data_IF_711214981128
#
_entry.id   IF_711214981128
#
_cell.length_a   1.000
_cell.length_b   1.000
_cell.length_c   1.000
_cell.angle_alpha   90.00
_cell.angle_beta   90.00
_cell.angle_gamma   90.00
#
_symmetry.space_group_name_H-M   'P 1'
#
loop_
_entity.id
_entity.type
_entity.pdbx_description
1 polymer ?
#
# COMPACT_ATOMS: atom_id res chain seq x y z
N UNK A 1 -5.66 5.05 -15.50
CA UNK A 1 -5.81 4.58 -14.30
C UNK A 1 -4.62 3.41 -13.67
N UNK A 2 -4.09 2.64 -14.61
CA UNK A 2 -2.81 2.06 -14.09
C UNK A 2 -1.91 2.96 -13.35
N UNK A 3 -1.49 4.35 -13.70
CA UNK A 3 -0.67 5.40 -13.18
C UNK A 3 -1.20 5.77 -12.14
N UNK A 4 -2.24 5.76 -11.60
CA UNK A 4 -2.98 6.31 -10.49
C UNK A 4 -2.96 5.75 -9.75
N UNK A 5 -3.09 4.11 -10.27
CA UNK A 5 -3.18 2.80 -9.02
C UNK A 5 -1.70 2.73 -8.66
N UNK A 6 -0.99 2.69 -9.27
CA UNK A 6 0.47 2.69 -9.17
C UNK A 6 0.88 3.87 -7.61
N UNK A 7 0.89 4.83 -8.39
CA UNK A 7 0.59 6.03 -6.94
C UNK A 7 -0.35 5.97 -6.22
N UNK A 8 -1.27 5.28 -6.15
CA UNK A 8 -2.37 5.02 -4.75
C UNK A 8 -1.91 4.30 -3.81
N UNK A 9 -1.52 3.03 -4.71
CA UNK A 9 -1.16 1.87 -3.76
C UNK A 9 0.20 2.37 -3.03
N UNK A 10 1.42 3.07 -3.50
CA UNK A 10 2.61 3.31 -3.36
C UNK A 10 2.45 4.46 -2.21
N UNK A 11 1.47 5.12 -2.22
CA UNK A 11 1.16 6.29 -1.08
C UNK A 11 0.34 5.76 0.15
N UNK A 12 -0.56 4.73 -0.41
CA UNK A 12 -0.90 3.79 0.81
C UNK A 12 -0.45 3.23 1.51
N UNK A 13 0.69 2.18 0.95
CA UNK A 13 1.55 1.17 1.85
C UNK A 13 2.91 2.45 2.42
N UNK A 14 3.41 3.32 1.89
CA UNK A 14 4.04 4.18 2.59
C UNK A 14 3.45 4.82 3.73
N UNK A 15 2.30 5.33 3.92
CA UNK A 15 1.68 6.20 4.18
C UNK A 15 1.11 5.10 5.80
N UNK A 16 0.47 4.15 5.44
CA UNK A 16 0.69 3.21 7.05
C UNK A 16 1.70 2.73 8.30
N UNK A 17 2.81 3.09 7.37
CA UNK A 17 4.05 2.71 8.54
C UNK A 17 4.07 3.90 9.23
N UNK A 18 3.75 5.39 8.86
CA UNK A 18 3.80 6.28 9.21
C UNK A 18 2.79 7.19 9.98
N UNK A 19 2.45 7.48 11.16
CA UNK A 19 1.86 8.06 12.07
C UNK A 19 1.76 9.35 12.10
N UNK A 20 2.47 9.93 10.90
CA UNK A 20 2.77 11.58 10.74
C UNK A 20 1.95 12.31 10.36
N UNK A 21 1.66 13.79 10.12
CA UNK A 21 1.21 14.50 9.20
C UNK A 21 1.14 14.08 7.55
N UNK A 22 2.52 13.66 7.00
CA UNK A 22 2.87 13.15 5.53
C UNK A 22 2.03 11.46 5.89
N UNK A 23 2.24 11.09 6.79
CA UNK A 23 1.65 9.28 6.75
C UNK A 23 0.15 9.77 6.60
N UNK A 24 -0.31 10.37 7.40
CA UNK A 24 -2.33 10.28 7.30
C UNK A 24 -2.19 10.99 5.72
N UNK A 25 -2.24 12.17 5.36
CA UNK A 25 -2.23 12.84 3.89
C UNK A 25 -1.46 11.98 2.77
N UNK A 26 -0.80 11.01 2.66
CA UNK A 26 -0.71 10.18 2.11
C UNK A 26 -1.29 8.73 2.00
N UNK A 27 -2.15 8.57 3.56
CA UNK A 27 -3.43 7.46 3.05
C UNK A 27 -4.20 8.03 2.22
N UNK A 28 -4.92 9.09 3.03
CA UNK A 28 -5.73 9.88 2.18
C UNK A 28 -5.79 9.88 0.87
N UNK A 29 -4.57 10.71 0.61
CA UNK A 29 -4.41 10.70 -1.16
C UNK A 29 -4.28 9.07 -2.25
N UNK A 30 -3.67 8.44 -1.36
CA UNK A 30 -3.54 6.77 -1.78
C UNK A 30 -5.02 6.48 -1.98
N UNK A 31 -6.04 6.33 -0.91
CA UNK A 31 -7.04 5.93 -0.80
C UNK A 31 -8.46 6.68 -1.73
N UNK A 32 -7.93 8.04 -1.97
CA UNK A 32 -9.12 8.39 -2.79
C UNK A 32 -8.75 8.27 -4.26
N UNK A 33 -7.50 7.96 -4.57
CA UNK A 33 -7.12 7.83 -5.92
C UNK A 33 -7.85 6.07 -5.79
N UNK A 34 -7.51 5.32 -5.16
CA UNK A 34 -7.78 3.58 -5.86
C UNK A 34 -9.46 3.83 -5.58
N UNK A 35 -10.17 3.87 -4.67
CA UNK A 35 -11.45 4.66 -4.80
C UNK A 35 -11.68 5.07 -6.10
N UNK A 36 -11.05 6.02 -6.51
CA UNK A 36 -11.74 6.56 -8.76
C UNK A 36 -11.10 5.36 -9.53
N UNK A 37 -10.12 4.48 -9.31
CA UNK A 37 -9.70 3.11 -9.99
C UNK A 37 -10.92 2.00 -9.50
N UNK A 38 -11.43 1.79 -8.53
CA UNK A 38 -12.48 0.86 -7.85
C UNK A 38 -14.05 1.58 -8.67
N UNK A 39 -14.77 2.70 -8.80
CA UNK A 39 -15.19 3.19 -8.99
C UNK A 39 -15.42 2.87 -10.52
N UNK A 40 -14.41 3.43 -11.58
CA UNK A 40 -14.46 3.81 -13.15
C UNK A 40 -14.22 2.63 -13.71
N UNK A 41 -13.28 1.76 -13.08
CA UNK A 41 -12.65 0.19 -13.73
C UNK A 41 -13.35 -1.00 -13.30
N UNK A 42 -14.06 -0.84 -11.61
CA UNK A 42 -13.92 -2.05 -10.74
C UNK A 42 -12.91 -2.22 -9.82
N UNK A 43 -13.12 -3.28 -9.00
CA UNK A 43 -12.11 -3.33 -7.58
C UNK A 43 -11.01 -4.59 -7.93
N UNK A 44 -11.44 -4.96 -9.40
CA UNK A 44 -10.45 -6.32 -9.61
C UNK A 44 -8.77 -5.81 -10.26
N UNK A 45 -9.35 -4.01 -11.25
CA UNK A 45 -8.50 -3.47 -11.41
C UNK A 45 -7.33 -2.69 -10.58
N UNK A 46 -7.73 -2.86 -9.23
CA UNK A 46 -7.32 -2.30 -8.17
C UNK A 46 -5.68 -3.36 -7.62
N UNK A 47 -6.90 -4.68 -7.44
CA UNK A 47 -5.50 -5.82 -6.37
C UNK A 47 -4.93 -6.47 -7.56
N UNK A 48 -5.46 -6.16 -8.44
CA UNK A 48 -4.79 -7.50 -10.00
C UNK A 48 -2.88 -6.67 -9.82
N UNK A 49 -2.38 -7.73 -9.34
CA UNK A 49 -1.06 -7.97 -9.41
C UNK A 49 -0.36 -6.70 -8.36
N UNK A 50 -1.04 -6.14 -7.36
CA UNK A 50 -0.64 -5.40 -6.71
C UNK A 50 -0.70 -6.11 -5.49
N UNK A 51 0.02 -5.50 -4.03
CA UNK A 51 -0.17 -5.79 -2.77
C UNK A 51 -1.22 -5.17 -1.87
N UNK A 52 -2.28 -5.53 -2.70
CA UNK A 52 -3.40 -4.19 -1.81
C UNK A 52 -4.86 -5.47 -1.91
N UNK A 53 -5.73 -5.04 -0.86
CA UNK A 53 -6.65 -6.24 -0.57
C UNK A 53 -8.18 -5.87 -2.00
N UNK A 54 -8.63 -7.12 -1.89
CA UNK A 54 -10.05 -6.90 -2.46
C UNK A 54 -11.24 -6.83 -2.08
N UNK A 55 -10.97 -5.87 -0.53
CA UNK A 55 -12.11 -5.74 -0.24
C UNK A 55 -12.43 -3.82 -0.57
N UNK A 56 -14.19 -3.77 -0.95
CA UNK A 56 -14.36 -2.93 -1.70
C UNK A 56 -14.45 -1.71 -0.63
N UNK A 57 -14.59 -0.16 -1.16
CA UNK A 57 -14.68 0.67 -0.12
C UNK A 57 -13.68 1.75 -0.09
N UNK A 58 -12.33 1.38 -0.68
CA UNK A 58 -11.73 2.59 -0.72
C UNK A 58 -11.94 4.00 -0.17
N UNK A 59 -13.10 4.42 -0.79
CA UNK A 59 -13.68 5.81 -0.35
C UNK A 59 -14.18 5.64 0.80
N UNK A 60 -14.31 4.84 1.57
CA UNK A 60 -15.11 5.10 2.92
C UNK A 60 -13.87 5.13 3.77
N UNK A 61 -12.51 4.15 3.47
CA UNK A 61 -11.29 4.07 4.07
C UNK A 61 -10.99 5.53 4.13
N UNK A 62 -10.64 6.07 3.25
CA UNK A 62 -10.15 7.83 3.00
C UNK A 62 -11.15 8.55 4.17
N UNK A 63 -12.44 8.36 3.99
CA UNK A 63 -12.98 9.32 4.87
C UNK A 63 -12.72 8.25 6.75
N UNK A 64 -12.63 7.31 6.98
CA UNK A 64 -11.98 6.87 8.18
C UNK A 64 -10.49 7.72 8.57
N UNK A 65 -9.83 7.93 8.07
CA UNK A 65 -8.53 8.37 8.03
C UNK A 65 -8.81 10.14 8.22
N UNK A 66 -9.91 10.61 8.03
CA UNK A 66 -10.29 11.98 8.25
C UNK A 66 -10.49 12.09 9.49
N UNK A 67 -11.81 11.08 10.30
CA UNK A 67 -12.37 10.82 10.96
C UNK A 67 -10.95 10.62 12.52
N UNK A 68 -10.19 9.81 11.95
CA UNK A 68 -9.14 9.03 12.60
C UNK A 68 -7.92 10.18 13.14
N UNK A 69 -8.07 10.98 11.94
CA UNK A 69 -7.35 12.50 12.16
C UNK A 69 -8.18 13.86 13.16
N UNK A 70 -9.55 13.57 13.00
CA UNK A 70 -10.31 14.32 13.42
C UNK A 70 -10.43 13.96 15.37
N UNK A 71 -10.26 12.70 15.81
CA UNK A 71 -10.04 12.29 17.04
C UNK A 71 -9.06 12.16 18.01
N UNK A 72 -8.38 11.82 17.04
CA UNK A 72 -6.77 12.10 17.60
C UNK A 72 -6.17 13.28 18.21
N UNK A 73 -6.06 13.44 19.66
CA UNK A 73 -5.73 14.55 20.51
C UNK A 73 -3.98 15.23 20.40
N UNK A 74 -3.30 15.05 19.00
CA UNK A 74 -1.68 15.36 18.35
C UNK A 74 -2.14 16.39 17.61
N UNK A 75 -0.80 16.98 17.36
CA UNK A 75 -0.56 17.76 16.20
C UNK A 75 -0.31 16.92 14.78
N UNK A 76 -1.52 16.37 14.57
CA UNK A 76 -1.56 15.15 13.44
C UNK A 76 -2.42 16.13 12.75
N UNK A 77 -1.66 16.23 11.76
CA UNK A 77 -2.69 17.39 10.40
C UNK A 77 -2.95 16.91 8.80
N UNK A 78 -3.83 16.89 8.41
CA UNK A 78 -3.79 16.82 6.95
C UNK A 78 -3.52 17.99 5.62
N UNK A 79 -3.08 17.46 4.83
CA UNK A 79 -2.33 18.33 3.89
C UNK A 79 -3.72 18.76 3.05
N UNK A 80 -4.24 20.04 2.74
CA UNK A 80 -4.98 20.54 2.02
C UNK A 80 -5.04 20.26 0.55
N UNK A 81 -3.93 19.80 0.37
CA UNK A 81 -3.96 18.92 -1.57
C UNK A 81 -4.68 17.63 -1.24
N UNK A 82 -4.05 17.10 -0.32
CA UNK A 82 -4.96 15.90 -0.14
C UNK A 82 -6.52 15.52 -0.10
N UNK A 83 -7.18 16.68 0.63
CA UNK A 83 -8.47 17.01 0.97
C UNK A 83 -8.92 17.10 -0.39
N UNK A 84 -8.55 18.04 -1.16
CA UNK A 84 -8.86 19.19 -2.54
C UNK A 84 -8.53 17.60 -3.33
N UNK A 85 -7.96 16.56 -3.34
CA UNK A 85 -8.09 15.57 -4.03
C UNK A 85 -9.31 14.60 -3.86
N UNK A 86 -9.37 13.89 -2.98
CA UNK A 86 -10.56 13.78 -2.54
C UNK A 86 -11.74 14.27 -3.17
N UNK A 87 -12.03 15.56 -2.76
CA UNK A 87 -12.91 16.67 -2.90
C UNK A 87 -13.50 16.54 -4.46
N UNK A 88 -12.46 16.61 -5.33
CA UNK A 88 -12.58 16.89 -6.88
C UNK A 88 -12.73 15.67 -7.44
N UNK A 89 -12.27 14.13 -6.70
CA UNK A 89 -12.42 13.05 -7.08
C UNK A 89 -14.09 12.60 -6.81
N UNK A 90 -14.66 12.75 -5.04
CA UNK A 90 -16.00 12.80 -5.20
C UNK A 90 -17.01 13.82 -6.46
N UNK A 91 -16.91 14.78 -6.41
CA UNK A 91 -17.40 15.97 -7.40
C UNK A 91 -17.55 15.45 -8.70
N UNK A 92 -16.72 14.60 -9.29
CA UNK A 92 -15.91 13.58 -10.35
C UNK A 92 -17.27 12.58 -10.19
N UNK A 93 -17.22 11.91 -10.15
CA UNK A 93 -18.22 11.07 -9.50
C UNK A 93 -19.39 11.34 -9.67
N UNK A 94 -20.07 12.27 -8.65
CA UNK A 94 -21.38 13.14 -8.61
C UNK A 94 -22.16 13.61 -10.20
N UNK A 95 -20.80 14.16 -10.85
CA UNK A 95 -21.29 14.62 -11.81
C UNK A 95 -21.42 13.47 -12.97
N UNK A 96 -20.42 12.83 -12.91
CA UNK A 96 -20.69 11.52 -14.25
C UNK A 96 -21.99 10.94 -14.06
N UNK A 97 -22.80 11.63 -14.65
CA UNK A 97 -24.26 10.67 -13.67
C UNK A 97 -24.28 9.33 -15.35
N UNK A 98 -24.84 8.13 -14.72
CA UNK A 98 -24.71 7.64 -15.75
C UNK A 98 -25.55 7.67 -16.89
N UNK A 99 -24.88 8.30 -18.10
CA UNK A 99 -25.43 8.22 -19.33
C UNK A 99 -25.14 6.96 -20.09
N UNK A 100 -26.13 6.29 -20.79
CA UNK A 100 -26.72 4.93 -21.72
C UNK A 100 -25.33 4.73 -21.62
N UNK A 101 -24.31 3.82 -22.24
CA UNK A 101 -23.22 3.15 -22.84
C UNK A 101 -22.85 1.57 -22.13
N UNK A 102 -23.53 0.90 -23.06
CA UNK A 102 -23.80 0.22 -24.37
C UNK A 102 -24.34 -1.07 -24.33
N UNK A 103 -25.63 -1.16 -24.90
CA UNK A 103 -26.55 -2.70 -24.82
C UNK A 103 -26.18 -3.47 -25.58
N UNK A 104 -25.02 -3.82 -25.88
CA UNK A 104 -23.96 -4.51 -26.67
C UNK A 104 -22.91 -5.53 -26.61
N UNK A 105 -22.72 -5.37 -25.45
CA UNK A 105 -22.19 -6.34 -24.37
C UNK A 105 -23.10 -8.23 -23.46
N UNK A 106 -24.10 -8.00 -23.60
CA UNK A 106 -25.03 -8.93 -23.15
C UNK A 106 -24.83 -10.26 -23.57
N UNK A 107 -23.68 -10.66 -23.94
CA UNK A 107 -24.11 -12.12 -23.89
C UNK A 107 -22.56 -12.46 -23.64
N UNK A 108 -21.64 -12.40 -22.97
CA UNK A 108 -20.59 -13.27 -22.24
C UNK A 108 -20.15 -12.69 -20.82
N UNK A 109 -20.93 -12.16 -19.76
CA UNK A 109 -21.23 -11.80 -18.86
C UNK A 109 -21.59 -12.83 -17.79
N UNK A 110 -22.49 -13.96 -18.24
CA UNK A 110 -23.01 -14.72 -17.22
C UNK A 110 -22.32 -15.66 -15.94
N UNK A 111 -20.50 -15.46 -16.21
CA UNK A 111 -20.35 -16.61 -15.33
C UNK A 111 -19.18 -15.68 -14.58
N UNK A 112 -19.64 -14.36 -13.65
CA UNK A 112 -18.96 -14.38 -12.73
C UNK A 112 -19.13 -13.25 -11.25
N UNK A 113 -20.36 -13.46 -11.47
CA UNK A 113 -21.34 -12.32 -10.79
C UNK A 113 -21.07 -12.77 -9.70
N UNK A 114 -20.82 -14.05 -8.97
CA UNK A 114 -20.72 -14.39 -7.61
C UNK A 114 -20.33 -13.96 -6.06
N UNK A 115 -20.89 -12.05 -6.58
CA UNK A 115 -20.45 -11.39 -5.59
C UNK A 115 -21.60 -9.72 -5.36
N UNK A 116 -22.83 -10.21 -6.08
CA UNK A 116 -23.53 -9.12 -6.65
C UNK A 116 -24.87 -8.52 -6.12
N UNK A 117 -24.90 -9.89 -5.10
CA UNK A 117 -26.69 -9.56 -4.93
C UNK A 117 -26.92 -9.14 -3.34
N UNK A 118 -26.14 -8.70 -2.35
CA UNK A 118 -26.51 -8.49 -0.98
C UNK A 118 -25.78 -6.81 -0.85
N UNK A 119 -24.81 -6.62 -1.20
CA UNK A 119 -23.83 -5.18 -1.45
C UNK A 119 -24.02 -4.17 -2.58
N UNK A 120 -25.05 -2.82 -1.66
CA UNK A 120 -25.51 -2.04 -2.40
C UNK A 120 -23.98 -1.36 -2.85
N UNK A 121 -24.08 -0.57 -4.49
CA UNK A 121 -22.55 -0.80 -5.01
C UNK A 121 -22.08 0.52 -4.72
N UNK A 122 -20.69 0.38 -4.43
CA UNK A 122 -19.63 1.82 -4.09
C UNK A 122 -20.57 3.00 -4.47
N UNK A 123 -21.07 2.97 -5.98
CA UNK A 123 -21.52 4.34 -6.72
C UNK A 123 -23.09 4.66 -5.86
N UNK A 124 -23.80 3.72 -5.19
CA UNK A 124 -24.83 4.50 -4.84
C UNK A 124 -24.49 5.13 -3.31
N UNK A 125 -23.41 4.74 -2.72
CA UNK A 125 -23.12 5.51 -1.52
C UNK A 125 -22.08 6.94 -1.77
N UNK A 126 -21.81 7.06 -3.22
CA UNK A 126 -20.96 8.15 -3.32
C UNK A 126 -21.62 9.61 -2.57
N UNK A 127 -23.18 9.89 -3.08
CA UNK A 127 -23.31 11.12 -2.37
C UNK A 127 -23.79 10.91 -0.86
N UNK A 128 -24.01 10.00 0.11
CA UNK A 128 -23.44 9.96 1.75
C UNK A 128 -22.09 10.02 1.80
N UNK A 129 -21.08 9.63 1.02
CA UNK A 129 -19.81 9.85 1.05
C UNK A 129 -19.32 11.49 0.79
N UNK A 130 -19.94 11.78 -0.35
CA UNK A 130 -19.97 13.19 0.35
C UNK A 130 -20.24 14.62 1.46
N UNK A 131 -21.50 14.07 1.61
CA UNK A 131 -22.32 14.81 2.51
C UNK A 131 -21.30 14.61 4.20
N UNK A 132 -20.73 13.26 4.37
CA UNK A 132 -19.65 12.31 4.92
C UNK A 132 -18.43 13.48 5.16
N UNK A 133 -17.83 13.55 3.49
CA UNK A 133 -16.68 14.35 3.79
C UNK A 133 -16.69 15.61 4.04
N UNK A 134 -18.07 16.26 3.77
CA UNK A 134 -18.54 17.87 4.31
C UNK A 134 -18.17 18.18 5.32
N UNK A 135 -19.09 16.95 6.43
CA UNK A 135 -19.28 16.93 7.81
C UNK A 135 -17.71 17.40 8.25
N UNK A 136 -16.98 16.18 7.48
CA UNK A 136 -15.50 15.74 8.46
C UNK A 136 -14.74 17.04 7.83
N UNK A 137 -14.48 17.55 6.71
CA UNK A 137 -14.07 18.59 6.43
C UNK A 137 -14.17 19.82 7.53
N UNK A 138 -15.38 20.17 7.46
CA UNK A 138 -15.94 21.22 8.46
C UNK A 138 -15.23 20.79 9.66
N UNK A 139 -15.31 19.99 10.44
CA UNK A 139 -14.90 18.98 11.62
C UNK A 139 -13.38 19.48 11.51
N UNK A 140 -12.39 18.86 10.71
CA UNK A 140 -11.03 19.21 10.34
C UNK A 140 -10.73 20.76 10.58
N UNK A 141 -11.21 21.57 9.55
CA UNK A 141 -10.97 22.68 9.69
C UNK A 141 -11.50 23.66 10.93
N UNK A 142 -12.17 23.40 11.36
CA UNK A 142 -12.43 24.22 13.02
C UNK A 142 -11.48 23.48 13.54
N UNK A 143 -10.95 22.40 13.88
CA UNK A 143 -9.78 21.59 14.55
C UNK A 143 -8.51 22.36 13.87
N UNK A 144 -8.47 23.09 13.18
CA UNK A 144 -7.28 23.50 12.58
C UNK A 144 -6.22 22.47 12.29
N UNK A 145 -6.84 21.16 12.11
CA UNK A 145 -6.09 20.03 11.80
C UNK A 145 -5.41 19.84 9.99
N UNK A 146 -5.95 21.44 9.30
CA UNK A 146 -5.56 21.20 8.38
C UNK A 146 -4.34 22.34 7.42
N UNK A 147 -3.33 21.47 6.79
CA UNK A 147 -1.51 22.24 6.54
C UNK A 147 -2.07 22.61 5.34
N UNK A 148 -1.53 23.90 5.22
CA UNK A 148 -1.75 24.50 3.75
C UNK A 148 -0.10 24.41 2.91
N UNK A 149 0.51 23.83 3.78
CA UNK A 149 1.85 23.53 3.29
C UNK A 149 1.71 22.22 2.15
N UNK A 150 2.98 22.20 1.20
CA UNK A 150 2.20 21.10 0.10
C UNK A 150 2.97 19.77 1.16
N UNK A 151 2.59 18.56 -0.13
CA UNK A 151 2.86 17.19 0.30
C UNK A 151 4.67 16.65 0.16
N UNK A 152 5.21 17.66 -0.84
CA UNK A 152 6.33 17.73 -1.41
C UNK A 152 7.52 18.39 -0.15
N UNK A 153 6.59 19.54 -0.09
CA UNK A 153 7.69 20.23 0.93
C UNK A 153 7.80 19.70 2.32
N UNK A 154 6.82 19.35 2.82
CA UNK A 154 6.55 18.47 4.04
C UNK A 154 7.22 17.29 4.04
N UNK A 155 7.19 16.51 2.89
CA UNK A 155 7.66 15.64 3.28
C UNK A 155 9.47 15.28 3.07
N UNK A 156 10.07 16.91 2.20
CA UNK A 156 11.33 17.19 1.91
C UNK A 156 11.75 17.23 3.54
N UNK A 157 11.14 18.10 4.37
CA UNK A 157 11.36 18.67 5.85
C UNK A 157 11.42 17.36 6.26
N UNK A 158 10.58 16.45 6.35
CA UNK A 158 10.61 15.13 7.82
C UNK A 158 11.86 14.37 6.77
N UNK A 159 11.93 14.11 5.72
CA UNK A 159 13.18 13.04 5.23
C UNK A 159 14.31 13.99 5.58
N UNK A 160 14.54 15.08 5.13
CA UNK A 160 16.43 16.10 5.99
C UNK A 160 16.45 16.29 7.45
N UNK A 161 15.36 15.77 8.00
CA UNK A 161 14.98 15.51 9.67
C UNK A 161 15.22 14.05 10.39
N UNK A 162 14.77 13.54 9.70
CA UNK A 162 14.88 11.64 10.19
C UNK A 162 16.07 10.98 9.53
N UNK A 163 16.28 10.98 8.35
CA UNK A 163 16.97 10.48 7.68
C UNK A 163 18.36 10.17 8.21
N UNK A 164 19.29 10.89 8.79
CA UNK A 164 20.54 11.10 9.75
C UNK A 164 20.29 10.29 10.26
N UNK A 165 19.11 9.99 11.51
CA UNK A 165 19.16 8.94 12.80
C UNK A 165 18.92 7.59 11.71
N UNK A 166 17.83 7.29 11.02
CA UNK A 166 17.47 5.80 10.07
C UNK A 166 18.92 5.46 9.65
N UNK A 167 20.00 6.44 9.08
CA UNK A 167 20.98 5.68 8.60
C UNK A 167 21.65 5.09 9.69
N UNK A 168 22.08 5.93 10.51
CA UNK A 168 22.86 5.38 11.64
C UNK A 168 22.66 4.01 12.17
N UNK A 169 20.82 3.97 12.35
CA UNK A 169 20.98 3.13 12.72
C UNK A 169 20.87 1.50 11.82
N UNK A 170 20.73 1.71 10.58
CA UNK A 170 20.77 0.87 9.39
C UNK A 170 21.93 0.43 8.91
N UNK A 171 23.33 1.17 9.70
CA UNK A 171 24.71 0.93 9.18
C UNK A 171 24.62 0.11 10.22
N UNK A 172 24.63 -0.09 11.07
CA UNK A 172 24.64 -0.81 12.76
C UNK A 172 24.17 -2.21 12.40
N UNK A 173 22.94 -2.34 11.83
CA UNK A 173 22.24 -3.90 11.59
C UNK A 173 23.13 -4.04 10.53
N UNK A 174 23.48 -3.07 9.67
CA UNK A 174 23.76 -3.63 8.30
C UNK A 174 25.27 -4.35 8.47
N UNK A 175 26.38 -3.81 9.33
CA UNK A 175 27.45 -4.20 9.72
C UNK A 175 27.41 -5.80 10.69
N UNK A 176 26.04 -5.87 11.49
CA UNK A 176 26.00 -6.97 11.89
C UNK A 176 25.77 -8.12 11.54
N UNK A 177 24.80 -7.67 9.93
CA UNK A 177 23.86 -8.57 8.71
C UNK A 177 25.49 -9.14 8.17
N UNK A 178 26.92 -8.41 7.80
CA UNK A 178 27.69 -8.49 7.35
C UNK A 178 28.20 -9.79 8.03
N UNK A 179 28.68 -9.73 9.80
CA UNK A 179 29.76 -10.38 10.33
C UNK A 179 28.64 -12.18 10.19
N UNK A 180 27.52 -12.05 10.23
CA UNK A 180 26.47 -13.32 10.40
C UNK A 180 26.51 -13.68 8.90
N UNK A 181 26.77 -13.20 7.72
CA UNK A 181 26.79 -13.97 6.61
C UNK A 181 28.52 -14.11 6.30
N UNK A 182 29.40 -13.77 6.88
CA UNK A 182 30.74 -14.07 6.92
C UNK A 182 30.95 -15.41 7.79
N UNK A 183 29.63 -15.56 8.55
CA UNK A 183 30.01 -16.74 10.06
C UNK A 183 29.58 -17.58 9.20
N UNK A 184 27.98 -17.27 8.49
CA UNK A 184 27.33 -18.66 7.92
C UNK A 184 27.85 -19.19 6.49
N UNK A 185 29.49 -18.48 5.65
CA UNK A 185 29.60 -18.83 4.77
C UNK A 185 30.69 -19.44 4.91
N UNK A 186 31.91 -19.35 6.30
CA UNK A 186 32.57 -20.30 6.50
C UNK A 186 32.09 -21.58 7.11
N UNK A 187 31.04 -21.56 7.89
CA UNK A 187 30.55 -22.88 8.29
C UNK A 187 30.24 -23.76 7.07
N UNK A 188 29.35 -23.03 6.02
CA UNK A 188 29.44 -23.37 4.81
C UNK A 188 30.27 -24.19 3.64
N UNK A 189 31.60 -23.34 3.80
CA UNK A 189 32.84 -23.76 3.49
C UNK A 189 33.19 -25.15 3.98
N UNK A 190 33.10 -25.01 5.58
CA UNK A 190 33.73 -26.37 6.52
C UNK A 190 33.26 -27.26 5.97
N UNK A 191 31.48 -27.47 6.30
CA UNK A 191 30.33 -28.82 5.25
C UNK A 191 30.88 -29.29 4.04
N UNK A 192 31.21 -28.02 3.31
CA UNK A 192 31.47 -28.74 1.69
C UNK A 192 32.78 -29.64 2.24
N UNK A 193 33.70 -28.49 3.17
CA UNK A 193 35.29 -29.60 2.75
C UNK A 193 35.04 -30.97 3.44
N UNK A 194 34.08 -31.43 4.68
CA UNK A 194 33.71 -32.32 5.01
C UNK A 194 32.72 -33.76 4.37
N UNK A 195 32.57 -33.25 3.69
CA UNK A 195 31.33 -33.73 2.29
C UNK A 195 32.44 -34.28 1.39
N UNK A 196 33.31 -33.25 0.78
CA UNK A 196 34.17 -34.05 -0.45
C UNK A 196 35.06 -35.01 0.05
N UNK A 197 35.54 -34.94 1.54
CA UNK A 197 36.49 -35.67 2.26
C UNK A 197 35.21 -37.50 2.44
N UNK A 198 34.37 -36.97 3.41
CA UNK A 198 33.33 -37.83 3.11
C UNK A 198 33.23 -38.70 1.88
N UNK A 199 33.23 -38.05 0.27
CA UNK A 199 32.77 -38.34 -0.68
C UNK A 199 34.02 -39.38 -1.11
N UNK A 200 35.33 -39.01 -1.22
CA UNK A 200 36.65 -39.28 -1.38
C UNK A 200 37.03 -40.81 -0.15
N UNK A 201 36.69 -41.28 0.76
CA UNK A 201 36.41 -41.92 1.44
C UNK A 201 35.48 -43.13 1.29
N UNK A 202 34.28 -42.68 0.84
CA UNK A 202 33.41 -43.80 0.30
C UNK A 202 33.78 -44.28 -1.15
N UNK A 203 34.62 -43.61 -2.10
CA UNK A 203 35.04 -43.43 -3.44
C UNK A 203 36.42 -44.65 -3.69
N UNK A 204 36.99 -44.52 -1.94
CA UNK A 204 38.51 -44.99 -1.98
C UNK A 204 38.31 -46.48 -1.59
N UNK A 205 37.18 -46.82 -0.63
CA UNK A 205 36.39 -48.25 0.07
C UNK A 205 35.61 -48.75 -1.31
N UNK A 206 34.73 -48.09 -1.89
CA UNK A 206 34.35 -49.16 -2.64
C UNK A 206 35.41 -49.55 -4.23
N UNK A 207 36.47 -48.67 -4.16
CA UNK A 207 37.70 -49.24 -5.76
C UNK A 207 38.02 -50.62 -4.67
N UNK A 208 38.36 -50.78 -3.48
CA UNK A 208 38.62 -51.43 -2.49
C UNK A 208 37.84 -52.70 -2.20
N UNK A 209 36.82 -52.33 -1.95
CA UNK A 209 35.60 -53.55 -2.14
C UNK A 209 35.82 -54.81 -3.66
N UNK A 210 35.51 -53.40 -5.23
CA UNK A 210 35.88 -53.76 -5.98
C UNK A 210 36.90 -54.79 -6.76
N UNK A 211 37.93 -54.44 -5.87
CA UNK A 211 39.20 -55.49 -6.36
C UNK A 211 39.65 -56.11 -5.34
N UNK A 212 38.31 -56.77 -4.06
CA UNK A 212 38.45 -57.73 -3.16
C UNK A 212 37.61 -58.71 -3.41
N UNK A 213 36.80 -58.67 -4.71
CA UNK A 213 35.61 -59.34 -4.83
C UNK A 213 35.85 -59.71 -6.15
#
# INVERSE_FOLDING_TARGET
WEEERNLGASLVLTGLKQTSTVGFSSQLYGYAFLGKVELNKGLRAVYNLMPLMWTPGYLNRALQVMENVASLSGDSKICKEAIDALETILQSVLEAKPGPESAEEVKELEQKSQCAESEETEQSKVPEYYSQFKELYSKLHSLGKVESESLLTLTTQLVKEKLPACEVEDIAKHEQKLKEWEQEQALLVERERELREKAKQEMEARKLAEASA
#
